data_IF_023464314902
#
_entry.id   IF_023464314902
#
_cell.length_a   1.000
_cell.length_b   1.000
_cell.length_c   1.000
_cell.angle_alpha   90.00
_cell.angle_beta   90.00
_cell.angle_gamma   90.00
#
_symmetry.space_group_name_H-M   'P 1'
#
loop_
_entity.id
_entity.type
_entity.pdbx_description
1 polymer ?
#
# COMPACT_ATOMS: atom_id res chain seq x y z
N UNK A 1 -18.85 -12.75 14.79
CA UNK A 1 -18.92 -11.38 13.74
C UNK A 1 -18.34 -10.95 12.53
N UNK A 2 -17.92 -10.50 10.97
CA UNK A 2 -16.69 -10.58 10.84
C UNK A 2 -16.34 -8.92 10.83
N UNK A 3 -14.84 -8.92 10.43
CA UNK A 3 -14.20 -7.53 10.74
C UNK A 3 -15.03 -6.40 10.28
N UNK A 4 -15.59 -6.61 8.62
CA UNK A 4 -16.31 -5.80 7.85
C UNK A 4 -17.81 -5.59 8.74
N UNK A 5 -18.10 -5.92 10.01
CA UNK A 5 -19.14 -5.39 9.93
C UNK A 5 -19.15 -4.50 10.98
N UNK A 6 -17.69 -3.83 11.58
CA UNK A 6 -17.57 -2.92 12.15
C UNK A 6 -16.95 -1.10 11.52
N UNK A 7 -17.56 -0.58 11.93
CA UNK A 7 -17.19 0.73 11.49
C UNK A 7 -15.42 1.23 11.57
N UNK A 8 -14.75 1.24 10.13
CA UNK A 8 -13.39 0.85 10.02
C UNK A 8 -12.95 2.18 10.42
N UNK A 9 -11.33 1.90 10.93
CA UNK A 9 -10.77 3.22 11.02
C UNK A 9 -10.42 3.44 9.91
N UNK A 10 -9.74 4.87 9.54
CA UNK A 10 -9.36 5.51 8.75
C UNK A 10 -8.06 5.57 8.89
N UNK A 11 -6.99 4.81 8.39
CA UNK A 11 -5.42 5.05 8.72
C UNK A 11 -4.67 5.97 7.25
N UNK A 12 -4.57 7.36 7.99
CA UNK A 12 -3.56 7.91 7.37
C UNK A 12 -2.42 7.97 7.47
N UNK A 13 -1.76 7.73 8.62
CA UNK A 13 -0.14 7.78 9.14
C UNK A 13 0.39 7.02 7.96
N UNK A 14 -0.21 6.46 7.48
CA UNK A 14 1.25 5.55 6.28
C UNK A 14 1.15 6.96 4.78
N UNK A 15 0.14 8.14 5.24
CA UNK A 15 0.81 8.48 3.49
C UNK A 15 -0.55 8.33 3.08
N UNK A 16 -1.31 7.15 2.73
CA UNK A 16 -2.00 6.93 2.35
C UNK A 16 -3.59 7.09 2.63
N UNK A 17 -4.77 8.06 1.44
CA UNK A 17 -6.19 8.55 1.95
C UNK A 17 -6.95 7.38 2.30
N UNK A 18 -6.56 6.07 1.69
CA UNK A 18 -7.87 5.03 0.88
C UNK A 18 -7.58 3.96 1.97
N UNK A 19 -6.97 3.98 3.10
CA UNK A 19 -6.71 3.00 4.00
C UNK A 19 -8.05 2.83 4.87
N UNK A 20 -8.70 1.28 4.91
CA UNK A 20 -9.31 0.89 6.31
C UNK A 20 -9.09 0.01 6.49
N UNK A 21 -9.18 0.11 8.10
CA UNK A 21 -8.93 -0.66 8.88
C UNK A 21 -9.75 -1.18 9.85
N UNK A 22 -10.38 -2.51 9.47
CA UNK A 22 -11.23 -3.06 10.42
C UNK A 22 -10.66 -4.10 11.62
N UNK A 23 -12.26 -4.20 12.41
CA UNK A 23 -11.31 -4.55 14.05
C UNK A 23 -10.56 -3.69 14.60
N UNK A 24 -10.31 -2.77 14.50
CA UNK A 24 -9.82 -2.19 15.71
C UNK A 24 -10.78 -1.21 16.75
N UNK A 25 -10.26 -1.51 17.49
CA UNK A 25 -11.53 -0.68 19.08
C UNK A 25 -10.92 0.86 19.26
N UNK A 26 -11.68 1.58 19.40
CA UNK A 26 -11.22 2.85 19.75
C UNK A 26 -11.34 2.44 21.75
N UNK A 27 -10.53 3.36 22.22
CA UNK A 27 -10.67 3.18 23.37
C UNK A 27 -10.50 4.85 23.81
N UNK A 28 -11.87 4.81 24.88
CA UNK A 28 -11.56 6.37 25.67
C UNK A 28 -10.29 6.42 26.48
N UNK A 29 -9.51 7.36 26.19
CA UNK A 29 -8.71 7.87 27.53
C UNK A 29 -9.31 8.90 28.07
N UNK A 30 -8.34 9.16 29.40
CA UNK A 30 -8.53 10.56 30.43
C UNK A 30 -8.91 11.13 29.88
N UNK A 31 -9.00 12.16 29.09
CA UNK A 31 -9.56 13.27 28.44
C UNK A 31 -11.17 13.24 27.41
N UNK A 32 -11.55 11.70 27.65
CA UNK A 32 -12.64 11.43 27.17
C UNK A 32 -12.69 11.32 25.68
N UNK A 33 -11.70 11.29 24.57
CA UNK A 33 -10.88 11.27 23.55
C UNK A 33 -11.02 9.69 23.08
N UNK A 34 -11.92 9.07 21.49
CA UNK A 34 -11.02 8.23 21.33
C UNK A 34 -9.88 7.83 20.42
N UNK A 35 -9.02 7.21 21.27
CA UNK A 35 -7.76 6.51 20.73
C UNK A 35 -7.91 5.34 20.64
N UNK A 36 -6.67 5.47 18.79
CA UNK A 36 -6.76 4.37 18.40
C UNK A 36 -5.71 3.85 18.19
N UNK A 37 -5.18 2.35 18.93
CA UNK A 37 -3.75 2.78 18.97
C UNK A 37 -3.23 0.59 18.21
N UNK A 38 -2.44 0.88 17.61
CA UNK A 38 -2.05 0.42 16.60
C UNK A 38 -1.22 -0.37 16.70
N UNK A 39 -1.07 -1.74 17.09
CA UNK A 39 -0.15 -2.62 17.35
C UNK A 39 0.60 -3.30 16.34
N UNK A 40 2.18 -3.22 16.15
CA UNK A 40 2.37 -4.43 15.06
C UNK A 40 2.35 -3.13 13.86
N UNK A 41 2.73 -1.83 13.96
CA UNK A 41 2.61 -1.06 12.62
C UNK A 41 3.96 -1.96 11.20
N UNK A 42 4.60 -2.78 11.62
CA UNK A 42 5.33 -2.90 10.57
C UNK A 42 4.66 -3.83 9.83
N UNK A 43 3.67 -5.25 10.65
CA UNK A 43 3.05 -6.09 9.89
C UNK A 43 1.76 -5.06 8.99
N UNK A 44 1.43 -3.89 10.22
CA UNK A 44 0.27 -3.64 9.13
C UNK A 44 0.45 -3.07 7.29
N UNK A 45 1.14 -2.04 7.69
CA UNK A 45 2.12 -1.47 6.49
C UNK A 45 2.79 -3.03 5.40
N UNK A 46 3.12 -3.83 5.64
CA UNK A 46 3.22 -5.29 5.00
C UNK A 46 1.93 -5.97 4.42
N UNK A 47 1.31 -5.64 5.36
CA UNK A 47 -0.54 -6.23 5.00
C UNK A 47 -0.85 -5.19 3.82
N UNK A 48 -0.81 -3.44 3.67
CA UNK A 48 -0.70 -2.58 3.34
C UNK A 48 -0.30 -2.58 2.00
N UNK A 49 0.86 -3.01 2.02
CA UNK A 49 1.93 -3.16 0.51
C UNK A 49 1.29 -4.65 -0.20
N UNK A 50 1.20 -5.68 0.74
CA UNK A 50 0.18 -6.89 0.02
C UNK A 50 -0.68 -6.60 -0.87
N UNK A 51 -1.67 -5.47 -0.71
CA UNK A 51 -2.87 -4.79 -0.63
C UNK A 51 -2.87 -4.34 -2.47
N UNK A 52 -1.71 -3.36 -2.52
CA UNK A 52 -1.41 -2.32 -3.24
C UNK A 52 -0.60 -3.66 -4.73
N UNK A 53 0.31 -4.28 -3.85
CA UNK A 53 1.02 -5.68 -4.74
C UNK A 53 0.00 -6.50 -5.73
N UNK A 54 -0.87 -6.84 -5.06
CA UNK A 54 -1.95 -7.85 -5.44
C UNK A 54 -2.92 -7.29 -6.17
N UNK A 55 -2.92 -6.37 -6.52
CA UNK A 55 -4.26 -5.47 -7.28
C UNK A 55 -3.87 -5.12 -8.46
N UNK A 56 -5.13 -5.29 -9.33
CA UNK A 56 -5.11 -5.10 -10.59
C UNK A 56 -5.10 -3.04 -10.67
N UNK A 57 -4.20 -2.38 -11.60
CA UNK A 57 -4.45 -1.00 -11.87
C UNK A 57 -2.99 -0.53 -11.60
N UNK A 58 -2.65 0.16 -12.26
CA UNK A 58 -1.96 1.29 -11.85
C UNK A 58 -1.68 1.54 -10.23
N UNK A 59 -0.25 1.26 -9.68
CA UNK A 59 -0.34 2.21 -8.18
C UNK A 59 -0.25 3.79 -8.49
N UNK A 60 -1.19 4.39 -7.48
CA UNK A 60 -1.02 6.10 -7.39
C UNK A 60 0.31 6.24 -6.91
N UNK A 61 0.56 8.25 -7.44
CA UNK A 61 1.54 8.34 -6.87
C UNK A 61 2.08 7.94 -5.57
N UNK A 62 0.78 8.26 -4.58
CA UNK A 62 1.01 7.88 -3.21
C UNK A 62 1.12 6.47 -2.78
N UNK A 63 0.91 5.97 -3.02
CA UNK A 63 1.14 4.60 -2.89
C UNK A 63 2.34 3.77 -3.57
N UNK A 64 2.97 4.33 -4.53
CA UNK A 64 4.34 4.10 -4.96
C UNK A 64 5.32 5.09 -4.05
N UNK A 65 5.05 6.13 -3.49
CA UNK A 65 6.06 6.91 -2.38
C UNK A 65 5.93 6.11 -1.10
N UNK A 66 4.62 5.31 -0.66
CA UNK A 66 4.73 4.35 0.26
C UNK A 66 5.77 2.91 0.37
N UNK A 67 5.42 2.48 -1.15
CA UNK A 67 6.39 1.24 -1.04
C UNK A 67 7.89 1.74 -1.52
N UNK A 68 8.26 2.91 -2.03
CA UNK A 68 9.20 3.06 -1.94
C UNK A 68 10.05 3.79 -0.57
N UNK A 69 9.33 4.01 0.42
CA UNK A 69 9.56 4.49 2.02
C UNK A 69 9.85 3.40 2.24
N UNK A 70 8.87 2.18 2.10
CA UNK A 70 8.81 1.15 2.99
C UNK A 70 9.93 0.22 2.86
N UNK A 71 10.80 0.35 1.04
CA UNK A 71 11.47 -0.15 1.14
C UNK A 71 13.24 0.21 1.49
N UNK A 72 13.09 1.66 1.91
CA UNK A 72 14.24 2.45 2.51
C UNK A 72 14.82 2.95 1.49
N UNK A 73 14.31 3.28 0.21
CA UNK A 73 14.93 3.58 -1.26
C UNK A 73 14.85 5.25 -1.15
N UNK A 74 15.62 6.11 -1.57
CA UNK A 74 15.03 7.57 -1.73
C UNK A 74 14.93 7.25 -3.12
N UNK A 75 14.22 8.39 -3.74
CA UNK A 75 13.90 8.93 -5.02
C UNK A 75 14.92 8.59 -6.15
N UNK A 76 16.13 8.66 -5.86
CA UNK A 76 16.93 8.68 -6.80
C UNK A 76 17.64 6.98 -6.55
N UNK A 77 17.16 6.26 -5.90
CA UNK A 77 17.84 5.20 -6.03
C UNK A 77 16.86 4.31 -6.77
N UNK A 78 15.65 4.53 -6.17
CA UNK A 78 14.39 3.94 -7.28
C UNK A 78 14.83 4.07 -8.82
N UNK A 79 15.15 5.45 -8.98
CA UNK A 79 14.90 5.70 -10.59
C UNK A 79 15.97 4.92 -11.16
N UNK A 80 17.29 5.02 -10.73
CA UNK A 80 18.44 4.07 -10.73
C UNK A 80 17.86 3.04 -11.35
N UNK A 81 17.31 2.34 -10.33
CA UNK A 81 16.68 0.72 -10.69
C UNK A 81 15.64 0.71 -11.69
N UNK A 82 15.15 1.63 -11.65
CA UNK A 82 14.04 1.57 -12.95
C UNK A 82 14.67 2.41 -14.13
N UNK A 83 15.51 2.99 -14.42
CA UNK A 83 16.55 3.67 -15.00
C UNK A 83 15.67 4.82 -15.39
N UNK A 84 15.25 5.53 -14.65
CA UNK A 84 14.65 7.04 -14.82
C UNK A 84 15.95 7.85 -14.26
N UNK A 85 15.22 9.19 -14.14
CA UNK A 85 15.77 10.39 -13.34
C UNK A 85 14.70 10.65 -11.94
N UNK A 86 15.41 10.78 -11.36
CA UNK A 86 15.01 10.89 -9.73
C UNK A 86 13.94 12.04 -9.94
N UNK A 87 13.56 13.14 -11.04
CA UNK A 87 12.74 13.80 -11.54
C UNK A 87 11.37 13.35 -11.73
N UNK A 88 11.63 12.55 -12.88
CA UNK A 88 10.67 11.61 -13.08
C UNK A 88 9.83 10.80 -12.40
N UNK A 89 10.61 9.82 -10.88
CA UNK A 89 10.01 8.90 -9.87
C UNK A 89 9.26 10.66 -9.35
N UNK A 90 9.91 11.61 -9.06
CA UNK A 90 9.18 12.65 -8.11
C UNK A 90 7.58 13.14 -8.60
N UNK A 91 7.60 13.51 -9.95
CA UNK A 91 6.32 13.71 -10.97
C UNK A 91 5.74 12.41 -10.80
N UNK A 92 6.13 10.97 -10.67
CA UNK A 92 4.86 10.15 -10.64
C UNK A 92 4.32 10.13 -9.12
N UNK A 93 5.10 10.15 -8.12
CA UNK A 93 4.66 10.56 -6.56
C UNK A 93 3.93 11.35 -6.29
N UNK A 94 3.81 12.77 -6.76
CA UNK A 94 3.07 13.96 -6.98
C UNK A 94 1.67 13.69 -7.77
N UNK A 95 1.53 12.51 -8.38
CA UNK A 95 0.47 12.92 -9.48
C UNK A 95 0.38 13.56 -10.96
N UNK A 96 1.84 13.81 -11.07
CA UNK A 96 1.81 14.92 -12.14
C UNK A 96 1.68 14.04 -13.92
N UNK A 97 2.29 13.31 -13.62
CA UNK A 97 2.30 12.00 -14.93
C UNK A 97 2.25 10.55 -14.41
N UNK A 98 1.41 9.47 -15.03
CA UNK A 98 1.18 8.62 -14.88
C UNK A 98 2.69 7.44 -14.89
N UNK A 99 2.58 6.49 -13.70
CA UNK A 99 3.95 5.64 -13.51
C UNK A 99 4.21 4.98 -15.45
N UNK A 100 5.54 5.22 -15.58
CA UNK A 100 5.44 4.09 -16.65
C UNK A 100 5.15 2.52 -16.36
N UNK A 101 4.50 1.69 -17.51
CA UNK A 101 3.84 0.58 -17.14
C UNK A 101 5.09 0.02 -16.99
N UNK A 102 6.21 -0.12 -17.51
CA UNK A 102 7.68 -1.00 -17.34
C UNK A 102 8.08 -1.08 -16.14
N UNK A 103 8.04 0.14 -15.72
CA UNK A 103 8.61 0.77 -14.24
C UNK A 103 7.78 0.43 -13.10
N UNK A 104 6.54 0.34 -13.34
CA UNK A 104 5.57 -0.22 -12.15
C UNK A 104 5.75 -1.49 -11.85
N UNK A 105 5.88 -2.26 -13.34
CA UNK A 105 5.88 -3.82 -13.13
C UNK A 105 6.86 -4.04 -12.45
N UNK A 106 8.31 -3.87 -12.45
CA UNK A 106 9.46 -3.51 -11.97
C UNK A 106 9.44 -4.15 -10.54
N UNK A 107 8.99 -2.22 -10.72
CA UNK A 107 8.68 -1.95 -8.63
C UNK A 107 7.71 -2.62 -8.18
N UNK A 108 6.81 -3.48 -8.55
CA UNK A 108 5.94 -4.44 -7.84
C UNK A 108 6.82 -5.48 -7.67
N UNK A 109 7.62 -6.38 -8.15
CA UNK A 109 8.86 -6.98 -7.94
C UNK A 109 9.97 -7.27 -7.23
N UNK A 110 10.25 -5.54 -7.46
CA UNK A 110 11.13 -5.46 -6.36
C UNK A 110 10.83 -4.96 -4.77
N UNK A 111 9.50 -4.60 -4.54
CA UNK A 111 9.29 -4.47 -3.44
C UNK A 111 8.74 -5.57 -2.80
N UNK A 112 7.45 -6.44 -3.74
CA UNK A 112 7.54 -7.74 -3.23
C UNK A 112 8.86 -8.70 -2.54
N UNK A 113 10.21 -8.60 -3.39
CA UNK A 113 10.83 -9.46 -2.86
C UNK A 113 11.62 -8.85 -1.62
N UNK A 114 11.71 -7.04 -2.05
CA UNK A 114 12.53 -6.47 -0.57
C UNK A 114 11.30 -6.58 0.56
N UNK A 115 10.02 -6.69 0.70
CA UNK A 115 9.10 -6.40 1.47
C UNK A 115 8.86 -7.61 2.26
N UNK A 116 9.06 -8.87 1.84
CA UNK A 116 8.94 -10.58 1.59
C UNK A 116 7.54 -10.65 1.27
N UNK A 117 6.76 -10.11 0.24
CA UNK A 117 5.25 -10.34 0.00
C UNK A 117 5.42 -11.62 -1.31
N UNK A 118 4.31 -12.46 -1.45
CA UNK A 118 4.58 -13.52 -2.15
C UNK A 118 3.33 -13.18 -3.01
N UNK A 119 3.72 -12.95 -4.57
CA UNK A 119 2.76 -12.85 -5.27
C UNK A 119 2.54 -14.36 -6.04
N UNK A 120 1.39 -14.32 -6.26
CA UNK A 120 0.68 -15.65 -6.93
C UNK A 120 0.93 -15.56 -8.46
N UNK A 121 0.38 -13.99 -8.60
CA UNK A 121 0.92 -14.08 -10.33
C UNK A 121 2.54 -14.18 -10.89
N UNK A 122 2.23 -14.75 -11.96
CA UNK A 122 3.46 -14.83 -12.63
C UNK A 122 3.79 -13.64 -13.39
N UNK A 123 5.17 -13.45 -13.39
CA UNK A 123 5.30 -11.97 -14.20
C UNK A 123 4.75 -11.75 -15.70
N UNK A 124 4.32 -12.56 -16.53
CA UNK A 124 3.27 -12.17 -17.67
C UNK A 124 2.33 -11.49 -17.18
N UNK A 125 1.24 -12.11 -16.28
CA UNK A 125 0.02 -11.91 -15.86
C UNK A 125 0.53 -10.55 -14.83
N UNK A 126 1.53 -10.16 -14.15
CA UNK A 126 1.51 -8.95 -13.50
C UNK A 126 1.88 -7.80 -14.77
N UNK A 127 2.23 -8.11 -15.66
CA UNK A 127 2.35 -6.85 -16.72
C UNK A 127 1.01 -6.52 -17.11
N UNK A 128 -0.04 -7.58 -17.09
CA UNK A 128 -1.33 -7.02 -16.90
C UNK A 128 -2.44 -6.66 -16.35
N UNK A 129 -1.55 -6.41 -14.95
CA UNK A 129 -1.86 -5.51 -14.12
C UNK A 129 -1.29 -4.06 -14.03
N UNK A 130 -0.52 -3.57 -14.42
CA UNK A 130 0.35 -2.37 -14.87
C UNK A 130 -0.59 -1.31 -15.61
N UNK A 131 -1.94 -1.25 -15.96
CA UNK A 131 -2.78 -0.71 -16.74
C UNK A 131 -3.27 0.33 -15.91
N UNK A 132 -4.03 1.85 -16.51
CA UNK A 132 -4.60 2.74 -15.60
C UNK A 132 -6.11 2.20 -15.39
N UNK A 133 -6.46 2.62 -14.32
CA UNK A 133 -8.03 2.19 -13.97
C UNK A 133 -8.79 3.29 -13.45
N UNK A 134 -9.60 3.89 -13.65
CA UNK A 134 -10.13 4.98 -12.59
C UNK A 134 -10.90 3.93 -11.60
N UNK A 135 -10.66 4.90 -10.56
CA UNK A 135 -11.84 4.37 -9.09
C UNK A 135 -11.55 3.23 -8.53
N UNK A 136 -10.23 2.90 -8.29
CA UNK A 136 -9.71 2.32 -7.72
C UNK A 136 -10.05 1.85 -6.28
N UNK A 137 -10.61 0.76 -5.98
CA UNK A 137 -11.26 0.93 -4.43
C UNK A 137 -10.35 1.27 -3.37
N UNK A 138 -10.99 1.01 -1.80
CA UNK A 138 -9.82 1.50 -0.84
C UNK A 138 -9.19 -0.01 0.03
N UNK A 139 -7.78 0.33 -0.16
CA UNK A 139 -7.41 -0.78 0.62
C UNK A 139 -8.07 -1.14 1.97
N UNK A 140 -8.92 -1.80 2.24
CA UNK A 140 -9.01 -2.99 3.07
C UNK A 140 -8.42 -3.60 4.33
N UNK A 141 -8.12 -3.37 5.04
CA UNK A 141 -7.31 -4.58 6.23
C UNK A 141 -8.15 -5.12 7.11
N UNK A 142 -8.36 -6.27 7.47
CA UNK A 142 -8.55 -6.94 8.58
C UNK A 142 -7.39 -6.71 10.09
N UNK A 143 -7.83 -6.00 10.61
CA UNK A 143 -6.69 -5.62 12.04
C UNK A 143 -7.45 -6.55 13.32
N UNK A 144 -8.32 -7.50 13.26
CA UNK A 144 -8.61 -8.25 14.58
C UNK A 144 -7.56 -8.63 15.15
N UNK A 145 -6.25 -9.71 14.22
CA UNK A 145 -5.36 -10.03 14.82
C UNK A 145 -4.19 -8.90 14.86
N UNK A 146 -3.28 -8.24 15.77
CA UNK A 146 -1.81 -7.23 14.99
C UNK A 146 -1.37 -8.30 14.45
N UNK A 147 -1.20 -9.58 14.89
CA UNK A 147 -0.15 -10.57 14.65
C UNK A 147 0.10 -11.03 13.14
N UNK A 148 -1.74 -10.47 12.82
CA UNK A 148 -1.90 -11.16 11.40
C UNK A 148 -2.66 -10.08 10.66
N UNK A 149 -2.25 -9.23 10.35
CA UNK A 149 -2.92 -8.50 9.85
C UNK A 149 -2.92 -8.44 8.29
N UNK A 150 -4.63 -8.52 7.70
CA UNK A 150 -4.28 -9.35 6.38
C UNK A 150 -4.98 -8.40 5.24
N UNK A 151 -4.99 -8.19 4.46
CA UNK A 151 -5.73 -7.44 3.13
C UNK A 151 -7.70 -8.55 3.35
N UNK A 152 -8.49 -7.50 3.01
CA UNK A 152 -9.42 -8.36 2.56
C UNK A 152 -10.15 -8.11 1.30
N UNK A 153 -10.54 -8.97 0.66
CA UNK A 153 -10.67 -9.02 -0.54
C UNK A 153 -11.90 -8.23 -1.16
N UNK A 154 -11.96 -7.21 -1.84
CA UNK A 154 -13.06 -6.77 -2.43
C UNK A 154 -13.85 -7.52 -3.15
#
# INVERSE_FOLDING_TARGET
>A
MSAVDTKPYHYTESGLETVLLYGVEPVIDDDGDEVVTILNINGLHKAIACAILSRKGLMTGRELRFLRTEMGLTQAELARSVHKDHQTVGRWERGETPIDQNAETLIRLMAAESLGVKLTANVAELTGYSVEMAGLPPIQIDGTDPDNYRPIAA
#
